data_IF_517093171513
#
_entry.id   IF_517093171513
#
_cell.length_a   1.000
_cell.length_b   1.000
_cell.length_c   1.000
_cell.angle_alpha   90.00
_cell.angle_beta   90.00
_cell.angle_gamma   90.00
#
_symmetry.space_group_name_H-M   'P 1'
#
loop_
_entity.id
_entity.type
_entity.pdbx_description
1 polymer ?
#
# COMPACT_ATOMS: atom_id res chain seq x y z
N UNK A 1 12.23 -25.79 44.62
CA UNK A 1 12.53 -26.04 43.10
C UNK A 1 11.64 -26.08 42.02
N UNK A 2 11.90 -24.81 41.47
CA UNK A 2 11.06 -24.71 40.10
C UNK A 2 11.11 -25.96 39.00
N UNK A 3 9.98 -25.89 38.60
CA UNK A 3 9.91 -27.09 37.16
C UNK A 3 9.27 -26.06 36.03
N UNK A 4 10.62 -25.91 35.36
CA UNK A 4 10.50 -25.21 33.91
C UNK A 4 9.39 -25.54 32.90
N UNK A 5 8.16 -25.15 32.34
CA UNK A 5 7.39 -25.62 31.35
C UNK A 5 8.53 -25.35 30.16
N UNK A 6 8.67 -25.92 28.89
CA UNK A 6 9.09 -26.02 27.64
C UNK A 6 8.14 -25.25 26.76
N UNK A 7 8.05 -24.26 26.47
CA UNK A 7 6.85 -23.58 25.39
C UNK A 7 7.68 -24.22 23.90
N UNK A 8 6.52 -24.89 23.43
CA UNK A 8 6.96 -25.34 22.04
C UNK A 8 6.42 -24.00 20.97
N UNK A 9 6.98 -23.73 19.94
CA UNK A 9 7.03 -22.94 18.93
C UNK A 9 6.04 -22.73 18.32
N UNK A 10 5.08 -21.83 18.33
CA UNK A 10 3.79 -21.85 17.51
C UNK A 10 3.87 -21.98 15.89
N UNK A 11 3.38 -22.65 15.31
CA UNK A 11 3.57 -22.90 13.84
C UNK A 11 3.05 -21.91 13.14
N UNK A 12 4.03 -21.39 12.23
CA UNK A 12 4.31 -20.07 11.46
C UNK A 12 3.53 -20.96 10.47
N UNK A 13 2.43 -19.42 10.45
CA UNK A 13 1.45 -19.67 9.12
C UNK A 13 2.29 -19.33 7.92
N UNK A 14 3.30 -18.78 7.70
CA UNK A 14 3.80 -18.27 6.60
C UNK A 14 4.46 -19.39 4.93
N UNK A 15 4.30 -20.47 6.00
CA UNK A 15 4.99 -21.52 5.47
C UNK A 15 4.36 -22.52 4.65
N UNK A 16 2.97 -21.97 4.21
CA UNK A 16 2.37 -23.05 3.27
C UNK A 16 1.96 -22.38 1.85
N UNK A 17 2.67 -21.07 1.84
CA UNK A 17 2.01 -20.58 0.65
C UNK A 17 3.16 -21.11 -0.69
N UNK A 18 3.68 -22.25 -0.26
CA UNK A 18 5.08 -21.98 -1.74
C UNK A 18 5.05 -23.74 -2.19
N UNK A 19 3.78 -24.30 -1.49
CA UNK A 19 3.81 -25.63 -2.11
C UNK A 19 3.01 -26.32 -3.02
N UNK A 20 2.19 -25.45 -3.64
CA UNK A 20 0.75 -25.44 -4.27
C UNK A 20 0.97 -25.08 -5.80
N UNK A 21 2.46 -24.26 -6.29
CA UNK A 21 2.66 -24.69 -7.70
C UNK A 21 3.72 -25.20 -8.38
N UNK A 22 3.62 -26.54 -7.88
CA UNK A 22 4.26 -27.66 -8.99
C UNK A 22 3.22 -28.50 -9.17
N UNK A 23 2.55 -27.98 -10.78
CA UNK A 23 1.90 -29.12 -11.40
C UNK A 23 0.99 -28.64 -12.67
N UNK A 24 2.12 -27.30 -13.82
CA UNK A 24 1.48 -27.09 -15.59
C UNK A 24 2.02 -26.85 -16.08
N UNK A 25 2.64 -27.87 -16.82
CA UNK A 25 3.37 -27.43 -17.90
C UNK A 25 2.27 -26.93 -19.30
N UNK A 26 2.39 -25.18 -19.32
CA UNK A 26 2.04 -25.03 -20.88
C UNK A 26 1.59 -23.58 -20.29
N UNK A 27 2.27 -22.52 -20.43
CA UNK A 27 1.39 -21.57 -21.30
C UNK A 27 2.90 -20.33 -21.06
N UNK A 28 2.62 -19.31 -21.90
CA UNK A 28 4.36 -18.38 -21.92
C UNK A 28 4.86 -17.71 -21.21
N UNK A 29 6.34 -17.67 -20.95
CA UNK A 29 7.09 -16.97 -19.97
C UNK A 29 6.68 -15.37 -20.11
N UNK A 30 6.25 -14.38 -19.04
CA UNK A 30 6.73 -13.77 -19.00
C UNK A 30 8.45 -12.90 -19.47
N UNK A 31 8.20 -12.19 -20.89
CA UNK A 31 9.51 -11.94 -20.97
C UNK A 31 10.29 -11.08 -19.82
N UNK A 32 12.04 -11.79 -19.78
CA UNK A 32 12.52 -11.15 -18.48
C UNK A 32 13.08 -10.06 -18.51
N UNK A 33 12.74 -9.95 -17.08
CA UNK A 33 13.79 -9.12 -16.33
C UNK A 33 15.03 -8.41 -17.47
N UNK A 34 15.06 -6.94 -18.00
CA UNK A 34 16.01 -7.20 -18.26
C UNK A 34 17.00 -6.99 -17.15
N UNK A 35 18.02 -7.37 -17.28
CA UNK A 35 18.88 -7.19 -15.71
C UNK A 35 20.33 -6.57 -16.17
N UNK A 36 20.32 -4.87 -16.18
CA UNK A 36 21.30 -4.22 -16.61
C UNK A 36 20.87 -3.05 -15.20
N UNK A 37 21.54 -3.89 -14.35
CA UNK A 37 21.10 -3.05 -12.89
C UNK A 37 23.17 -2.79 -12.60
N UNK A 38 23.79 -1.62 -12.93
CA UNK A 38 24.97 -1.56 -12.76
C UNK A 38 25.30 -1.92 -11.49
N UNK A 39 26.53 -2.68 -11.45
CA UNK A 39 27.57 -3.31 -9.74
C UNK A 39 27.42 -2.22 -8.81
N UNK A 40 27.28 -0.79 -9.30
CA UNK A 40 27.15 0.29 -8.36
C UNK A 40 25.87 0.62 -7.79
N UNK A 41 24.69 0.41 -8.53
CA UNK A 41 23.61 0.05 -7.97
C UNK A 41 23.11 -0.89 -7.19
N UNK A 42 23.92 -2.30 -7.52
CA UNK A 42 23.39 -3.49 -6.29
C UNK A 42 24.24 -3.39 -5.23
N UNK A 43 25.35 -2.45 -5.16
CA UNK A 43 26.40 -2.80 -3.99
C UNK A 43 25.63 -1.26 -3.65
N UNK A 44 24.88 -0.47 -3.70
CA UNK A 44 24.45 0.50 -2.81
C UNK A 44 22.87 0.01 -2.22
N UNK A 45 22.37 -1.10 -2.98
CA UNK A 45 21.11 -1.96 -2.56
C UNK A 45 21.43 -2.44 -1.44
N UNK A 46 22.50 -3.71 -1.31
CA UNK A 46 22.67 -4.18 -0.76
C UNK A 46 23.48 -3.96 0.65
N UNK A 47 24.45 -2.66 0.57
CA UNK A 47 24.25 -1.67 2.02
C UNK A 47 23.61 -1.25 2.49
N UNK A 48 22.29 -0.84 2.03
CA UNK A 48 21.24 -0.51 2.79
C UNK A 48 20.70 -1.12 3.50
N UNK A 49 20.17 -2.10 2.66
CA UNK A 49 18.95 -3.39 3.44
C UNK A 49 19.93 -4.11 4.65
N UNK A 50 21.17 -4.42 4.53
CA UNK A 50 21.84 -4.77 5.46
C UNK A 50 21.86 -3.88 6.67
N UNK A 51 22.21 -2.68 6.53
CA UNK A 51 21.54 -2.15 7.93
C UNK A 51 20.14 -2.09 8.92
N UNK A 52 19.02 -2.48 7.68
CA UNK A 52 18.00 -2.88 8.78
C UNK A 52 18.05 -4.51 8.71
N UNK A 53 18.72 -5.61 8.68
CA UNK A 53 19.32 -6.61 9.27
C UNK A 53 17.94 -7.62 8.50
N UNK A 54 17.58 -7.13 6.98
CA UNK A 54 16.74 -8.01 5.70
C UNK A 54 17.85 -8.41 5.10
N UNK A 55 17.63 -9.79 4.57
CA UNK A 55 18.72 -10.12 3.62
C UNK A 55 17.72 -9.52 2.03
N UNK A 56 19.02 -10.09 1.21
CA UNK A 56 18.07 -9.48 -0.58
C UNK A 56 17.05 -10.05 -0.51
N UNK A 57 16.83 -11.59 -0.03
CA UNK A 57 15.55 -12.30 -0.72
C UNK A 57 14.59 -11.70 1.00
N UNK A 58 14.75 -11.67 1.45
CA UNK A 58 13.73 -10.98 2.15
C UNK A 58 13.44 -9.18 2.02
N UNK A 59 14.10 -8.43 1.08
CA UNK A 59 13.79 -7.88 0.66
C UNK A 59 12.93 -7.73 -0.85
N UNK A 60 13.04 -8.82 -1.58
CA UNK A 60 12.61 -8.97 -2.90
C UNK A 60 11.05 -9.33 -2.80
N UNK A 61 11.15 -10.20 -0.98
CA UNK A 61 9.98 -11.20 -0.89
C UNK A 61 8.79 -9.94 -0.38
N UNK A 62 9.43 -8.93 0.34
CA UNK A 62 8.91 -7.78 0.80
C UNK A 62 8.54 -6.66 -0.32
N UNK A 63 9.23 -6.42 -1.60
CA UNK A 63 8.89 -5.88 -2.29
C UNK A 63 7.67 -6.62 -3.51
N UNK A 64 7.81 -7.97 -3.69
CA UNK A 64 6.62 -8.83 -3.91
C UNK A 64 5.56 -8.69 -3.16
N UNK A 65 5.05 -8.70 -1.76
CA UNK A 65 4.22 -8.19 -1.16
C UNK A 65 3.61 -6.90 -1.22
N UNK A 66 4.02 -6.04 -1.37
CA UNK A 66 3.61 -4.55 -1.88
C UNK A 66 3.65 -4.53 -3.12
N UNK A 67 3.46 -5.18 -3.96
CA UNK A 67 3.80 -4.43 -5.17
C UNK A 67 2.55 -4.73 -5.91
N UNK A 68 1.84 -4.01 -6.53
CA UNK A 68 0.58 -3.52 -6.41
C UNK A 68 0.79 -3.55 -8.58
N UNK A 69 -0.10 -4.27 -9.33
CA UNK A 69 0.34 -4.45 -10.74
C UNK A 69 -0.88 -2.70 -11.12
N UNK A 70 0.30 -2.10 -12.05
CA UNK A 70 -0.38 -0.83 -12.62
C UNK A 70 -1.29 -2.02 -13.97
N UNK A 71 -2.43 -1.00 -14.10
CA UNK A 71 -2.97 -1.19 -15.90
C UNK A 71 -2.15 -0.48 -16.78
N UNK A 72 -1.97 -1.10 -17.88
CA UNK A 72 -0.99 -0.46 -18.98
C UNK A 72 -1.69 0.13 -19.56
N UNK A 73 -2.36 1.05 -19.14
CA UNK A 73 -3.53 2.12 -19.56
C UNK A 73 -3.66 3.49 -19.11
N UNK A 74 -3.75 4.31 -20.04
CA UNK A 74 -3.93 5.69 -19.83
C UNK A 74 -5.12 5.53 -19.35
N UNK A 75 -5.52 6.54 -18.65
CA UNK A 75 -7.18 7.06 -18.02
C UNK A 75 -7.70 7.99 -18.76
N UNK A 76 -8.44 7.98 -20.07
CA UNK A 76 -8.89 8.41 -21.05
C UNK A 76 -10.36 9.11 -20.47
N UNK A 77 -11.12 8.01 -20.13
CA UNK A 77 -12.26 8.96 -19.75
C UNK A 77 -12.64 8.10 -17.99
N UNK A 78 -13.52 8.85 -17.01
CA UNK A 78 -13.97 8.29 -16.01
C UNK A 78 -15.00 7.39 -16.48
N UNK A 79 -15.53 7.42 -17.57
CA UNK A 79 -16.96 5.95 -17.36
C UNK A 79 -16.05 4.94 -17.65
N UNK A 80 -15.06 4.83 -18.33
CA UNK A 80 -14.40 3.67 -17.96
C UNK A 80 -13.38 2.68 -16.37
N UNK A 81 -14.06 3.86 -15.79
CA UNK A 81 -13.60 3.97 -14.20
C UNK A 81 -15.02 2.65 -13.89
N UNK A 82 -13.81 1.64 -12.71
CA UNK A 82 -15.08 0.30 -12.25
C UNK A 82 -15.85 0.95 -11.36
N UNK A 83 -17.07 0.83 -11.90
CA UNK A 83 -18.65 1.25 -11.26
C UNK A 83 -18.89 0.40 -10.16
N UNK A 84 -19.03 0.97 -8.91
CA UNK A 84 -19.52 -0.47 -7.98
C UNK A 84 -21.17 -0.76 -8.42
N UNK A 85 -21.84 0.04 -8.72
CA UNK A 85 -23.35 0.04 -9.28
C UNK A 85 -23.42 -0.92 -10.21
N UNK A 86 -22.72 -1.51 -11.20
CA UNK A 86 -22.38 -2.27 -12.09
C UNK A 86 -21.31 -3.73 -11.93
N UNK A 87 -20.31 -3.36 -11.33
CA UNK A 87 -19.85 -4.78 -10.56
C UNK A 87 -20.67 -5.50 -9.94
N UNK A 88 -20.53 -7.05 -10.55
CA UNK A 88 -21.40 -7.57 -9.29
C UNK A 88 -20.28 -8.78 -8.33
N UNK A 89 -21.15 -9.65 -7.94
CA UNK A 89 -20.10 -10.93 -7.45
C UNK A 89 -20.97 -12.09 -6.95
N UNK A 90 -20.46 -13.60 -7.33
CA UNK A 90 -20.94 -14.78 -7.43
C UNK A 90 -20.11 -15.57 -6.44
N UNK A 91 -20.58 -16.25 -5.30
CA UNK A 91 -20.58 -16.73 -4.24
C UNK A 91 -20.48 -18.47 -4.97
N UNK A 92 -19.41 -18.77 -5.14
CA UNK A 92 -18.98 -20.06 -5.68
C UNK A 92 -19.38 -21.60 -4.92
N UNK A 93 -19.88 -22.32 -5.71
CA UNK A 93 -20.37 -23.64 -5.33
C UNK A 93 -21.42 -23.82 -3.66
N UNK A 94 -22.31 -22.88 -3.97
CA UNK A 94 -22.98 -22.58 -2.83
C UNK A 94 -23.37 -24.04 -2.06
N UNK A 95 -23.17 -23.91 -0.88
CA UNK A 95 -23.98 -24.83 -0.35
C UNK A 95 -24.88 -24.44 1.01
N UNK A 96 -26.01 -25.20 0.95
CA UNK A 96 -27.01 -24.83 2.09
C UNK A 96 -26.61 -24.69 3.77
N UNK A 97 -25.37 -25.20 3.83
CA UNK A 97 -24.67 -25.18 4.99
C UNK A 97 -23.34 -25.32 4.93
N UNK A 98 -22.19 -24.73 5.99
CA UNK A 98 -21.33 -25.26 5.98
C UNK A 98 -20.62 -25.32 7.12
N UNK A 99 -19.50 -26.00 7.26
CA UNK A 99 -18.81 -26.47 8.90
C UNK A 99 -17.34 -25.51 8.95
N UNK A 100 -17.45 -24.93 10.27
CA UNK A 100 -16.75 -24.29 10.91
C UNK A 100 -15.03 -24.50 10.80
N UNK A 101 -14.72 -23.87 9.93
CA UNK A 101 -12.97 -23.70 9.05
C UNK A 101 -13.09 -24.22 8.04
N UNK A 102 -14.35 -24.33 7.12
CA UNK A 102 -14.46 -24.74 5.59
C UNK A 102 -14.05 -23.17 4.92
N UNK A 103 -13.60 -22.97 3.45
CA UNK A 103 -13.94 -22.12 2.84
C UNK A 103 -14.73 -21.80 1.85
N UNK A 104 -14.95 -20.38 1.85
CA UNK A 104 -16.23 -20.01 1.04
C UNK A 104 -15.33 -19.08 0.04
N UNK A 105 -15.79 -19.38 -1.08
CA UNK A 105 -14.67 -18.81 -2.59
C UNK A 105 -15.75 -17.79 -3.30
N UNK A 106 -15.70 -16.44 -3.46
CA UNK A 106 -16.32 -15.73 -3.95
C UNK A 106 -15.67 -15.35 -5.47
N UNK A 107 -16.18 -15.04 -7.00
CA UNK A 107 -15.69 -14.33 -7.69
C UNK A 107 -16.18 -12.79 -7.93
N UNK A 108 -15.53 -12.04 -7.70
CA UNK A 108 -15.96 -10.56 -8.35
C UNK A 108 -15.72 -10.12 -9.66
N UNK A 109 -17.05 -9.66 -10.19
CA UNK A 109 -16.65 -9.17 -11.41
C UNK A 109 -16.85 -7.82 -12.20
N UNK A 110 -16.08 -7.16 -12.24
CA UNK A 110 -15.50 -5.36 -11.96
C UNK A 110 -16.49 -5.22 -13.35
N UNK A 111 -17.50 -4.24 -13.38
CA UNK A 111 -17.79 -3.52 -14.37
C UNK A 111 -17.55 -2.12 -14.49
N UNK A 112 -17.53 -1.35 -15.57
CA UNK A 112 -17.30 0.24 -16.02
C UNK A 112 -18.85 1.38 -16.06
N UNK A 113 -18.62 2.20 -16.14
CA UNK A 113 -19.74 3.15 -15.78
C UNK A 113 -20.65 3.26 -16.79
N UNK A 114 -20.16 2.02 -18.17
CA UNK A 114 -21.05 2.34 -19.07
C UNK A 114 -21.54 0.32 -18.88
N UNK A 115 -21.47 0.24 -18.05
CA UNK A 115 -21.61 -1.50 -17.92
C UNK A 115 -21.37 -2.56 -18.48
N UNK A 116 -20.01 -2.03 -19.05
CA UNK A 116 -18.97 -3.06 -19.60
C UNK A 116 -18.26 -3.90 -18.76
N UNK A 117 -17.75 -4.57 -19.29
CA UNK A 117 -16.76 -5.87 -18.03
C UNK A 117 -15.31 -5.22 -18.29
N UNK A 118 -14.68 -4.97 -17.05
CA UNK A 118 -13.01 -4.99 -17.45
C UNK A 118 -12.25 -5.65 -18.19
N UNK A 119 -11.47 -5.79 -18.94
CA UNK A 119 -10.68 -6.67 -18.79
C UNK A 119 -9.12 -6.94 -18.39
N UNK A 120 -9.28 -5.90 -17.26
CA UNK A 120 -7.92 -5.75 -16.96
C UNK A 120 -8.56 -5.96 -15.19
N UNK A 121 -7.28 -5.59 -14.37
CA UNK A 121 -6.93 -5.35 -13.23
C UNK A 121 -6.83 -4.48 -12.25
N UNK A 122 -6.31 -4.23 -11.28
CA UNK A 122 -5.95 -3.19 -10.33
C UNK A 122 -6.84 -2.74 -9.37
N UNK A 123 -7.63 -2.99 -9.28
CA UNK A 123 -8.97 -2.34 -8.76
C UNK A 123 -8.50 -2.74 -7.00
N UNK A 124 -8.64 -1.95 -5.85
CA UNK A 124 -8.46 -2.15 -4.23
C UNK A 124 -9.97 -2.94 -4.12
N UNK A 125 -10.84 -3.70 -4.34
CA UNK A 125 -11.36 -4.45 -3.36
C UNK A 125 -11.24 -5.16 -1.59
N UNK A 126 -12.10 -4.56 -1.23
CA UNK A 126 -11.91 -5.22 0.27
C UNK A 126 -13.28 -5.97 0.96
N UNK A 127 -13.34 -7.32 0.98
CA UNK A 127 -14.51 -7.96 0.97
C UNK A 127 -14.59 -8.72 2.70
N UNK A 128 -15.52 -8.64 3.13
CA UNK A 128 -15.80 -8.97 4.33
C UNK A 128 -16.77 -10.26 4.60
N UNK A 129 -17.08 -11.05 5.15
CA UNK A 129 -17.54 -11.85 5.99
C UNK A 129 -17.89 -11.30 7.34
N UNK A 130 -19.57 -11.31 7.26
CA UNK A 130 -19.97 -10.50 8.78
C UNK A 130 -21.33 -11.05 9.35
N UNK A 131 -21.51 -10.76 10.52
CA UNK A 131 -23.08 -10.97 10.82
C UNK A 131 -23.30 -9.96 12.25
N UNK A 132 -24.14 -9.06 11.83
CA UNK A 132 -24.50 -7.83 12.18
C UNK A 132 -25.23 -8.42 13.80
N UNK A 133 -26.16 -9.15 13.87
CA UNK A 133 -26.36 -9.80 15.47
C UNK A 133 -25.32 -10.14 16.32
N UNK A 134 -24.12 -10.76 16.02
CA UNK A 134 -23.11 -10.88 16.65
C UNK A 134 -22.12 -10.11 17.07
N UNK A 135 -22.21 -9.48 15.92
CA UNK A 135 -20.74 -8.26 15.55
C UNK A 135 -19.61 -8.94 14.88
N UNK A 136 -20.18 -10.54 14.96
CA UNK A 136 -19.10 -11.08 14.26
C UNK A 136 -18.13 -10.91 12.86
N UNK A 137 -16.78 -10.48 12.65
CA UNK A 137 -16.21 -10.57 10.98
C UNK A 137 -15.18 -10.85 10.76
N UNK A 138 -14.87 -11.33 9.80
CA UNK A 138 -13.05 -11.36 9.11
C UNK A 138 -13.48 -10.58 7.61
N UNK A 139 -11.80 -10.19 7.42
CA UNK A 139 -11.45 -10.00 6.38
C UNK A 139 -11.57 -10.86 5.22
N UNK A 140 -11.79 -11.29 3.63
CA UNK A 140 -11.65 -12.22 2.94
C UNK A 140 -10.06 -11.81 2.50
N UNK A 141 -9.38 -12.95 1.73
CA UNK A 141 -7.93 -12.71 0.96
C UNK A 141 -9.17 -12.43 -0.55
N UNK A 142 -8.49 -11.62 -0.93
CA UNK A 142 -8.74 -10.41 -2.25
C UNK A 142 -7.39 -11.15 -3.14
N UNK A 143 -7.51 -11.71 -4.63
CA UNK A 143 -6.77 -11.80 -5.03
C UNK A 143 -7.35 -11.40 -6.57
N UNK A 144 -6.34 -10.49 -7.28
CA UNK A 144 -6.90 -10.08 -8.60
C UNK A 144 -6.34 -10.77 -9.56
N UNK A 145 -6.85 -11.10 -10.71
CA UNK A 145 -7.00 -12.12 -11.35
C UNK A 145 -6.63 -11.47 -12.52
N UNK A 146 -6.27 -10.44 -13.08
CA UNK A 146 -5.73 -9.51 -13.98
C UNK A 146 -6.84 -9.24 -15.53
N UNK A 147 -8.04 -10.02 -15.03
CA UNK A 147 -8.46 -9.85 -16.58
C UNK A 147 -9.89 -9.35 -16.10
N UNK A 148 -9.94 -8.25 -14.81
CA UNK A 148 -11.36 -7.69 -14.42
C UNK A 148 -11.95 -8.45 -13.72
N UNK A 149 -11.71 -9.80 -13.25
CA UNK A 149 -12.54 -10.49 -11.81
C UNK A 149 -11.03 -10.60 -10.78
N UNK A 150 -12.19 -10.66 -9.90
CA UNK A 150 -10.97 -10.68 -8.44
C UNK A 150 -11.65 -11.93 -7.50
N UNK A 151 -10.60 -12.92 -7.13
CA UNK A 151 -11.06 -14.32 -6.61
C UNK A 151 -11.22 -13.45 -4.68
N UNK A 152 -12.24 -14.10 -3.69
CA UNK A 152 -12.52 -13.94 -2.73
C UNK A 152 -12.27 -15.00 -1.59
N UNK A 153 -11.38 -15.30 -1.02
CA UNK A 153 -11.36 -16.57 0.19
C UNK A 153 -11.60 -15.71 1.23
N UNK A 154 -12.51 -16.69 1.95
CA UNK A 154 -13.17 -16.26 3.34
C UNK A 154 -12.55 -17.63 4.35
N UNK A 155 -11.93 -17.69 5.26
CA UNK A 155 -12.10 -18.57 5.99
C UNK A 155 -13.29 -18.67 7.51
N UNK A 156 -14.32 -19.57 7.21
CA UNK A 156 -15.48 -19.64 8.47
C UNK A 156 -14.82 -19.86 9.80
N UNK A 157 -15.18 -18.78 10.84
CA UNK A 157 -14.62 -18.76 11.96
C UNK A 157 -15.74 -19.19 13.22
N UNK A 158 -16.67 -19.04 13.13
CA UNK A 158 -17.94 -19.28 13.89
C UNK A 158 -19.24 -20.02 13.03
N UNK A 159 -19.49 -20.35 14.40
CA UNK A 159 -21.02 -21.09 14.19
C UNK A 159 -22.21 -20.34 13.79
N UNK A 160 -23.43 -20.25 13.03
CA UNK A 160 -24.21 -19.44 12.74
C UNK A 160 -24.50 -18.70 11.81
N UNK A 161 -25.35 -17.65 11.17
CA UNK A 161 -25.82 -17.41 10.24
C UNK A 161 -24.35 -16.34 9.64
N UNK A 162 -23.89 -16.08 8.63
CA UNK A 162 -23.07 -14.89 7.91
C UNK A 162 -23.50 -14.31 6.84
N UNK A 163 -22.86 -13.31 6.33
CA UNK A 163 -23.31 -12.59 5.15
C UNK A 163 -22.09 -11.68 4.82
N UNK A 164 -21.90 -11.73 3.05
CA UNK A 164 -20.46 -11.55 2.53
C UNK A 164 -20.96 -10.11 2.13
N UNK A 165 -20.00 -8.91 2.31
CA UNK A 165 -20.02 -7.61 1.69
C UNK A 165 -18.92 -7.78 1.00
N UNK A 166 -19.01 -7.03 -0.50
CA UNK A 166 -17.71 -6.72 -1.27
C UNK A 166 -17.92 -5.01 -1.41
N UNK A 167 -16.22 -4.16 -1.41
CA UNK A 167 -16.50 -2.95 -1.81
C UNK A 167 -15.57 -2.64 -2.08
N UNK A 168 -15.69 -1.84 -3.62
CA UNK A 168 -14.70 -1.20 -4.10
C UNK A 168 -14.14 0.06 -3.72
N UNK A 169 -13.06 0.11 -2.86
CA UNK A 169 -12.52 1.33 -2.11
C UNK A 169 -11.92 2.00 -3.19
N UNK A 170 -11.20 1.55 -3.91
CA UNK A 170 -10.41 2.60 -5.09
C UNK A 170 -10.69 1.94 -6.52
N UNK A 171 -10.93 2.14 -7.71
CA UNK A 171 -10.74 1.84 -8.74
C UNK A 171 -9.43 1.77 -9.20
N UNK A 172 -8.80 1.07 -10.15
CA UNK A 172 -7.44 0.67 -10.69
C UNK A 172 -7.13 1.93 -11.80
N UNK A 173 -7.84 2.74 -11.79
CA UNK A 173 -8.00 4.33 -12.47
C UNK A 173 -7.58 5.28 -11.34
N UNK A 174 -8.34 5.06 -10.28
CA UNK A 174 -8.13 5.97 -8.86
C UNK A 174 -6.46 5.71 -8.42
N UNK A 175 -6.47 4.15 -8.76
CA UNK A 175 -5.34 3.97 -7.78
C UNK A 175 -3.56 3.87 -8.35
N UNK A 176 -4.00 4.33 -9.98
CA UNK A 176 -3.13 4.82 -10.83
C UNK A 176 -2.73 6.35 -10.12
N UNK A 177 -3.50 7.14 -10.43
CA UNK A 177 -3.76 8.40 -10.11
C UNK A 177 -2.73 8.84 -9.16
N UNK A 178 -3.07 8.36 -7.77
CA UNK A 178 -2.51 8.06 -6.65
C UNK A 178 -1.55 7.75 -7.14
N UNK A 179 -0.62 6.45 -7.22
CA UNK A 179 0.59 6.38 -7.42
C UNK A 179 1.08 7.05 -8.34
N UNK A 180 0.77 7.35 -9.40
CA UNK A 180 1.21 9.32 -9.95
C UNK A 180 1.78 10.27 -9.65
N UNK A 181 1.07 10.41 -8.65
CA UNK A 181 0.57 11.54 -7.41
C UNK A 181 2.25 11.34 -6.25
N UNK A 182 2.25 10.39 -5.88
CA UNK A 182 3.40 9.47 -4.94
C UNK A 182 4.37 9.62 -5.90
N UNK A 183 4.59 9.33 -6.95
CA UNK A 183 5.88 9.06 -7.42
C UNK A 183 6.52 10.58 -7.90
N UNK A 184 5.30 11.27 -8.78
CA UNK A 184 5.84 12.85 -9.44
C UNK A 184 5.53 13.84 -8.28
N UNK A 185 4.78 13.82 -7.72
CA UNK A 185 4.37 14.77 -6.71
C UNK A 185 5.09 14.49 -5.17
N UNK A 186 5.98 13.90 -5.04
CA UNK A 186 6.17 12.90 -3.47
C UNK A 186 6.18 14.69 -2.68
N UNK A 187 6.99 15.43 -3.18
CA UNK A 187 7.47 16.94 -2.92
C UNK A 187 6.27 17.99 -2.53
N UNK A 188 4.52 17.59 -2.29
CA UNK A 188 3.87 18.46 -2.45
C UNK A 188 3.40 18.55 -1.21
N UNK A 189 4.09 18.03 -0.20
CA UNK A 189 4.33 18.25 1.27
C UNK A 189 5.71 18.94 1.72
N UNK A 190 5.70 20.13 2.02
CA UNK A 190 7.31 20.59 2.04
C UNK A 190 6.95 21.38 3.56
N UNK A 191 8.78 21.44 4.00
CA UNK A 191 8.42 21.90 5.41
C UNK A 191 8.87 23.10 5.28
N UNK A 192 9.42 23.75 7.27
CA UNK A 192 10.32 24.65 7.37
C UNK A 192 10.94 24.37 7.91
N UNK A 193 12.68 24.59 7.91
CA UNK A 193 13.57 24.72 9.41
C UNK A 193 13.62 25.82 9.57
N UNK A 194 13.52 25.74 10.95
CA UNK A 194 13.73 26.91 11.95
C UNK A 194 15.10 27.32 12.54
N UNK A 195 15.26 28.48 12.24
CA UNK A 195 16.92 29.28 12.79
C UNK A 195 16.90 29.82 13.14
N UNK A 196 17.96 30.37 14.66
CA UNK A 196 17.75 30.82 15.52
C UNK A 196 19.23 30.96 16.43
N UNK A 197 19.57 32.56 15.77
CA UNK A 197 20.73 32.70 16.97
C UNK A 197 20.94 34.29 16.97
N UNK A 198 22.31 34.98 17.69
CA UNK A 198 22.43 36.17 17.84
C UNK A 198 22.87 37.44 16.62
N UNK A 199 21.73 37.89 17.19
CA UNK A 199 21.78 39.10 16.10
C UNK A 199 22.48 40.31 16.43
N UNK A 200 22.97 41.46 15.72
CA UNK A 200 23.12 42.95 16.23
C UNK A 200 22.32 43.43 17.48
N UNK A 201 22.89 44.27 18.13
CA UNK A 201 22.44 44.69 19.47
C UNK A 201 21.53 43.73 20.54
N UNK A 202 22.13 42.80 20.67
CA UNK A 202 22.20 41.78 21.37
C UNK A 202 20.45 40.99 21.57
N UNK A 203 19.58 41.43 19.77
CA UNK A 203 18.45 40.87 19.70
C UNK A 203 18.65 39.54 19.25
N UNK A 204 17.62 38.15 19.49
CA UNK A 204 17.82 37.23 18.81
C UNK A 204 17.18 37.25 17.40
N UNK A 205 17.91 36.97 15.83
CA UNK A 205 17.60 36.49 15.18
C UNK A 205 16.62 35.09 14.77
N UNK A 206 15.82 35.10 14.22
CA UNK A 206 14.58 33.79 13.55
C UNK A 206 14.48 34.04 11.99
N UNK A 207 14.77 32.97 11.58
CA UNK A 207 14.56 32.77 9.87
C UNK A 207 14.02 31.18 9.97
N UNK A 208 12.60 31.42 9.18
CA UNK A 208 12.51 30.23 8.67
C UNK A 208 12.73 30.02 6.99
N UNK A 209 13.23 28.91 6.62
CA UNK A 209 13.59 28.37 5.38
C UNK A 209 12.86 27.07 4.83
N UNK A 210 12.56 26.50 3.54
CA UNK A 210 12.18 26.05 2.66
C UNK A 210 12.96 24.53 3.24
N UNK A 211 12.69 23.66 3.70
CA UNK A 211 13.28 22.21 4.12
C UNK A 211 12.79 20.84 3.53
N UNK A 212 13.23 19.76 2.97
CA UNK A 212 12.83 18.53 3.21
C UNK A 212 13.28 17.08 3.38
N UNK A 213 12.81 16.45 3.49
CA UNK A 213 13.41 14.83 3.93
C UNK A 213 14.34 14.80 2.65
N UNK A 214 15.93 14.19 2.37
CA UNK A 214 16.98 13.86 1.49
C UNK A 214 15.81 12.75 0.61
N UNK A 215 15.42 12.34 0.04
CA UNK A 215 14.91 11.26 -0.43
C UNK A 215 16.35 11.04 -1.51
N UNK A 216 16.71 9.68 -1.60
CA UNK A 216 17.91 9.35 -2.35
C UNK A 216 17.31 9.43 -4.12
N UNK A 217 16.41 9.40 -3.99
CA UNK A 217 15.45 10.05 -5.51
C UNK A 217 14.27 10.05 -6.13
N UNK A 218 13.90 11.29 -5.01
CA UNK A 218 12.88 12.47 -5.84
C UNK A 218 12.53 13.28 -4.91
N UNK A 219 13.35 13.54 -3.39
CA UNK A 219 12.99 14.71 -2.53
C UNK A 219 13.14 15.98 -2.79
N UNK A 220 14.98 16.16 -3.40
CA UNK A 220 14.87 17.66 -3.22
C UNK A 220 15.90 17.73 -4.29
N UNK A 221 15.84 17.07 -5.83
CA UNK A 221 16.58 17.72 -6.86
C UNK A 221 16.57 18.56 -7.65
N UNK A 222 15.29 19.23 -7.24
CA UNK A 222 14.69 20.89 -7.49
C UNK A 222 15.31 21.86 -6.74
N UNK A 223 16.24 21.90 -5.96
CA UNK A 223 16.24 22.72 -5.20
C UNK A 223 17.69 23.57 -5.01
N UNK A 224 18.22 22.65 -6.09
CA UNK A 224 19.50 23.15 -7.02
C UNK A 224 20.49 22.34 -6.45
N UNK A 225 21.79 21.94 -7.24
CA UNK A 225 23.17 21.59 -6.78
C UNK A 225 23.92 22.42 -6.02
N UNK A 226 24.92 22.22 -5.15
CA UNK A 226 25.70 23.30 -4.41
C UNK A 226 24.99 24.09 -3.46
N UNK A 227 25.89 25.20 -3.09
CA UNK A 227 25.98 25.84 -2.30
C UNK A 227 24.41 26.59 -1.52
N UNK A 228 24.18 26.10 -2.52
CA UNK A 228 22.32 26.42 -1.75
C UNK A 228 21.63 25.70 -0.52
N UNK A 229 22.37 24.93 0.07
CA UNK A 229 22.26 23.98 0.86
C UNK A 229 22.34 23.71 2.23
N UNK A 230 22.00 23.43 3.92
CA UNK A 230 22.15 22.96 4.33
C UNK A 230 21.86 21.16 4.93
N UNK A 231 22.61 20.52 5.40
CA UNK A 231 22.06 18.93 5.69
C UNK A 231 22.58 18.85 6.74
N UNK A 232 21.32 18.54 7.70
CA UNK A 232 21.03 17.95 9.39
C UNK A 232 20.73 16.73 9.21
N UNK A 233 21.18 15.88 9.87
CA UNK A 233 20.61 14.56 10.46
C UNK A 233 19.74 14.80 11.40
N UNK A 234 17.99 14.20 11.44
CA UNK A 234 17.44 14.12 12.51
C UNK A 234 18.49 13.58 13.57
N UNK A 235 18.18 13.59 14.89
CA UNK A 235 18.58 12.43 15.85
C UNK A 235 17.79 12.17 16.15
N UNK A 236 16.06 12.08 16.22
CA UNK A 236 15.13 11.19 16.18
C UNK A 236 14.88 10.00 15.31
N UNK A 237 14.85 10.81 14.16
CA UNK A 237 14.02 10.12 13.03
C UNK A 237 15.45 9.38 12.61
N UNK A 238 16.77 10.27 12.42
CA UNK A 238 17.81 9.82 11.54
C UNK A 238 18.08 9.70 10.14
N UNK A 239 17.50 10.30 10.00
CA UNK A 239 16.43 10.94 8.70
C UNK A 239 17.21 12.21 8.02
N UNK A 240 18.34 12.17 7.17
CA UNK A 240 19.15 13.40 6.71
C UNK A 240 17.71 14.50 6.18
N UNK A 241 17.94 16.10 6.72
CA UNK A 241 17.22 16.82 6.15
C UNK A 241 17.86 17.28 5.31
N UNK A 242 17.33 18.34 4.39
CA UNK A 242 17.90 19.32 3.63
C UNK A 242 16.99 20.67 2.96
N UNK A 243 17.72 21.55 3.77
CA UNK A 243 17.08 22.79 3.95
C UNK A 243 17.77 23.56 3.09
N UNK A 244 17.41 24.50 2.48
CA UNK A 244 17.46 26.18 1.74
C UNK A 244 18.62 26.90 2.93
N UNK A 245 19.53 27.11 2.41
CA UNK A 245 20.85 28.28 3.26
C UNK A 245 20.25 29.62 3.82
N UNK A 246 20.07 29.81 5.28
CA UNK A 246 19.46 30.99 5.63
C UNK A 246 20.49 32.06 5.53
N UNK A 247 19.66 33.23 5.33
CA UNK A 247 20.65 34.39 4.67
C UNK A 247 21.40 34.81 5.87
N UNK A 248 20.83 35.44 7.58
CA UNK A 248 21.61 35.86 8.23
C UNK A 248 22.50 34.75 9.08
N UNK A 249 22.49 33.05 8.66
CA UNK A 249 22.97 32.49 10.00
C UNK A 249 23.41 31.53 8.93
N UNK A 250 24.24 30.50 10.15
CA UNK A 250 25.22 29.59 9.13
C UNK A 250 24.04 28.36 9.39
N UNK A 251 24.07 27.17 8.96
CA UNK A 251 23.68 25.68 8.87
C UNK A 251 23.62 25.47 10.30
N UNK A 252 24.72 25.70 11.45
CA UNK A 252 24.54 25.11 12.75
C UNK A 252 23.57 25.64 13.41
N UNK A 253 22.85 27.12 12.98
CA UNK A 253 21.85 27.19 13.71
C UNK A 253 20.44 26.75 13.72
N UNK A 254 20.29 25.62 13.02
CA UNK A 254 18.68 24.94 12.94
C UNK A 254 18.57 24.60 14.51
N UNK A 255 17.26 24.82 14.56
CA UNK A 255 16.83 24.69 15.92
C UNK A 255 15.86 23.31 15.87
N UNK A 256 14.79 23.54 14.74
CA UNK A 256 13.48 22.19 14.77
C UNK A 256 13.67 22.85 13.24
N UNK A 257 12.06 21.73 12.55
CA UNK A 257 11.73 21.48 11.65
C UNK A 257 10.52 21.37 11.59
N UNK A 258 9.41 22.00 10.76
CA UNK A 258 8.11 21.46 11.02
C UNK A 258 7.39 21.52 9.79
N UNK A 259 5.87 20.76 9.35
CA UNK A 259 5.51 20.77 8.02
C UNK A 259 5.40 22.29 8.20
N UNK A 260 5.50 22.90 6.83
CA UNK A 260 5.16 24.31 6.62
C UNK A 260 3.73 24.11 5.66
N UNK A 261 3.40 23.44 4.87
CA UNK A 261 1.96 22.89 4.07
C UNK A 261 1.86 22.23 2.90
N UNK A 262 0.68 22.51 2.20
CA UNK A 262 0.82 21.76 0.88
C UNK A 262 0.99 22.88 -0.19
N UNK A 263 1.80 22.01 -1.16
CA UNK A 263 2.04 23.20 -2.49
C UNK A 263 0.85 22.78 -3.07
N UNK A 264 -0.01 23.92 -3.95
CA UNK A 264 -1.20 23.90 -4.90
C UNK A 264 -0.58 23.80 -5.59
N UNK A 265 -0.46 22.10 -5.98
CA UNK A 265 -0.60 22.19 -7.61
C UNK A 265 -1.98 21.81 -7.93
N UNK A 266 -2.56 21.61 -9.78
CA UNK A 266 -4.15 21.56 -9.51
C UNK A 266 -5.04 20.50 -8.65
N UNK A 267 -5.88 20.99 -8.47
CA UNK A 267 -6.45 20.16 -7.52
C UNK A 267 -7.24 19.10 -8.13
N UNK A 268 -7.22 17.57 -7.40
CA UNK A 268 -7.87 16.22 -7.76
C UNK A 268 -9.40 16.65 -8.34
N UNK A 269 -9.08 16.37 -9.91
CA UNK A 269 -10.75 15.25 -9.93
C UNK A 269 -11.28 14.50 -9.30
N UNK A 270 -11.69 14.55 -8.12
CA UNK A 270 -12.34 13.86 -6.98
C UNK A 270 -13.45 12.67 -7.59
N UNK A 271 -12.84 11.83 -7.90
CA UNK A 271 -13.34 10.90 -8.83
C UNK A 271 -13.87 9.60 -7.64
N UNK A 272 -13.39 10.02 -6.29
CA UNK A 272 -14.10 9.16 -4.76
C UNK A 272 -15.58 8.78 -4.95
N UNK A 273 -15.94 7.74 -5.58
CA UNK A 273 -17.45 7.95 -5.57
C UNK A 273 -17.15 6.17 -4.41
N UNK A 274 -16.82 6.37 -3.13
CA UNK A 274 -17.14 5.30 -2.00
C UNK A 274 -17.99 4.48 -2.10
N UNK A 275 -18.82 3.67 -2.48
CA UNK A 275 -19.96 2.75 -2.89
C UNK A 275 -19.98 1.26 -2.27
N UNK A 276 -20.68 1.07 -1.38
CA UNK A 276 -20.93 -0.07 -0.80
C UNK A 276 -21.59 -1.37 -1.37
N UNK A 277 -21.29 -2.35 -1.71
CA UNK A 277 -22.08 -3.54 -2.75
C UNK A 277 -22.13 -4.65 -1.16
N UNK A 278 -23.29 -4.22 -0.40
CA UNK A 278 -23.70 -5.15 0.30
C UNK A 278 -25.12 -5.64 -0.51
N UNK A 279 -24.57 -7.53 -0.49
CA UNK A 279 -25.89 -8.10 -0.76
C UNK A 279 -25.98 -9.14 0.71
N UNK A 280 -27.25 -8.97 0.97
CA UNK A 280 -26.96 -9.89 1.96
C UNK A 280 -27.10 -11.25 1.81
N UNK A 281 -26.75 -12.45 2.60
CA UNK A 281 -26.88 -13.55 2.59
C UNK A 281 -26.83 -14.36 3.70
N UNK A 282 -28.16 -15.27 4.16
CA UNK A 282 -28.01 -16.02 5.22
C UNK A 282 -27.48 -17.21 5.04
N UNK A 283 -26.38 -17.38 4.95
CA UNK A 283 -25.16 -18.61 5.49
C UNK A 283 -24.86 -19.74 6.79
N UNK A 284 -25.53 -20.28 6.84
CA UNK A 284 -25.30 -21.16 8.20
C UNK A 284 -24.49 -21.90 7.82
N UNK A 285 -23.86 -21.71 9.39
CA UNK A 285 -22.32 -22.55 9.30
C UNK A 285 -22.26 -23.12 10.49
N UNK A 286 -22.29 -24.60 10.78
CA UNK A 286 -22.81 -25.49 11.65
C UNK A 286 -21.30 -25.86 12.22
N UNK A 287 -21.06 -26.52 13.43
CA UNK A 287 -20.01 -26.69 14.48
C UNK A 287 -19.47 -28.01 13.67
N UNK A 288 -18.13 -28.18 13.70
CA UNK A 288 -18.02 -29.60 13.31
C UNK A 288 -18.21 -30.76 14.91
N UNK A 289 -19.35 -30.99 14.78
CA UNK A 289 -19.58 -32.18 16.07
C UNK A 289 -18.75 -33.83 15.56
N UNK A 290 -17.66 -33.69 16.33
CA UNK A 290 -17.51 -35.31 16.43
C UNK A 290 -16.70 -34.96 18.11
#
# INVERSE_FOLDING_TARGET
MGNERKKHPSPSFLSQHCAGLQNSANSGSPAGINSEVSEKSQSLINSFYSEFGISLDGYSRLQQAVYWADPDRSITNVSMSTSPAHTTFIIENLKESYQTGEELFVTVHANDFDNKSKSYGGDFFQAKLFWSKTKASVFGEVVDLLNGSYSVRFLLPWVGEAQVAVRLIHSSEAVQVLKRHRDTDSDRVYFHGYYEGPGPNKTRLSEAVMCNVKWDKNGLEHMGTGDCCCEYKDPRTEETWRCQRPKSMPCSALVYHSMGGYRNRKPMQQGSTTLDLEIHFPAEISSNLN
#
